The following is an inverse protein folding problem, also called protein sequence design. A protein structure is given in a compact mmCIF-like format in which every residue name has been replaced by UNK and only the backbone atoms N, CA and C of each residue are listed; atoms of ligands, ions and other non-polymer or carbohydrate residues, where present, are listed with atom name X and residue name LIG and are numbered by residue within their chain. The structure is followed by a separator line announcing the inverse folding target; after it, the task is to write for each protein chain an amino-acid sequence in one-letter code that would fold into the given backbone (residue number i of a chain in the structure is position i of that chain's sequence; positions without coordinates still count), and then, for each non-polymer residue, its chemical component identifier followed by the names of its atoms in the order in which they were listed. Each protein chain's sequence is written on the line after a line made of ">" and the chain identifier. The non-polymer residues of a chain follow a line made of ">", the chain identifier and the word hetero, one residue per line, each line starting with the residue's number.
data_IF_300785434407
#
_entry.id   IF_300785434407
#
_cell.length_a   1.000
_cell.length_b   1.000
_cell.length_c   1.000
_cell.angle_alpha   90.00
_cell.angle_beta   90.00
_cell.angle_gamma   90.00
#
_symmetry.space_group_name_H-M   'P 1'
#
loop_
_entity.id
_entity.type
_entity.pdbx_description
1 polymer ?
#
# COMPACT_ATOMS: atom_id res chain seq x y z
N UNK A 1 24.59 30.23 -41.65
CA UNK A 1 25.45 30.52 -40.50
C UNK A 1 24.53 29.63 -39.37
N UNK A 2 23.42 29.72 -39.04
CA UNK A 2 22.36 28.90 -38.46
C UNK A 2 22.13 27.85 -38.36
N UNK A 3 22.07 26.93 -39.29
CA UNK A 3 21.42 25.67 -38.94
C UNK A 3 22.26 24.24 -38.53
N UNK A 4 23.77 24.86 -38.38
CA UNK A 4 24.95 23.93 -37.61
C UNK A 4 24.07 23.53 -35.83
N UNK A 5 23.86 24.80 -35.07
CA UNK A 5 23.56 24.75 -34.26
C UNK A 5 22.81 24.31 -33.15
N UNK A 6 21.71 24.01 -34.08
CA UNK A 6 20.63 23.03 -33.75
C UNK A 6 20.42 21.54 -33.36
N UNK A 7 20.93 20.72 -34.12
CA UNK A 7 21.63 20.05 -34.36
C UNK A 7 22.48 18.89 -33.43
N UNK A 8 23.33 19.76 -32.93
CA UNK A 8 24.00 19.43 -31.34
C UNK A 8 23.51 19.36 -29.84
N UNK A 9 22.69 20.49 -30.41
CA UNK A 9 21.72 20.66 -28.56
C UNK A 9 20.69 19.31 -28.75
N UNK A 10 20.08 18.89 -29.67
CA UNK A 10 18.79 17.96 -29.93
C UNK A 10 19.64 16.29 -29.49
N UNK A 11 20.65 16.10 -30.36
CA UNK A 11 21.75 14.85 -30.12
C UNK A 11 21.68 14.64 -28.23
N UNK A 12 22.44 16.02 -27.77
CA UNK A 12 23.15 16.04 -26.77
C UNK A 12 21.68 15.78 -25.67
N UNK A 13 20.47 16.51 -25.66
CA UNK A 13 19.34 16.05 -25.18
C UNK A 13 18.87 14.78 -25.10
N UNK A 14 18.44 14.27 -26.07
CA UNK A 14 18.25 12.52 -26.92
C UNK A 14 19.42 11.15 -25.87
N UNK A 15 20.82 11.69 -26.18
CA UNK A 15 21.54 10.74 -25.27
C UNK A 15 21.16 11.22 -24.23
N UNK A 16 21.10 12.06 -23.02
CA UNK A 16 21.13 12.19 -21.45
C UNK A 16 19.76 11.38 -21.22
N UNK A 17 18.64 11.65 -22.36
CA UNK A 17 17.33 11.29 -21.90
C UNK A 17 17.52 9.51 -21.99
N UNK A 18 18.10 8.73 -23.65
CA UNK A 18 18.75 7.60 -23.40
C UNK A 18 19.69 6.94 -22.17
N UNK A 19 20.74 7.93 -21.68
CA UNK A 19 21.44 7.26 -20.59
C UNK A 19 20.36 7.35 -19.40
N UNK A 20 19.82 8.04 -19.30
CA UNK A 20 18.45 8.03 -17.64
C UNK A 20 17.50 6.61 -18.34
N UNK A 21 17.10 6.70 -19.22
CA UNK A 21 16.46 5.13 -19.01
C UNK A 21 17.07 4.15 -18.81
N UNK A 22 18.34 3.86 -19.61
CA UNK A 22 18.94 2.70 -19.44
C UNK A 22 19.79 2.83 -18.23
N UNK A 23 19.53 3.07 -16.80
CA UNK A 23 20.25 3.44 -15.49
C UNK A 23 18.44 3.11 -14.69
N UNK A 24 17.54 3.78 -15.05
CA UNK A 24 16.46 3.07 -14.52
C UNK A 24 16.27 1.54 -14.43
N UNK A 25 16.48 1.14 -16.11
CA UNK A 25 16.44 -0.23 -16.29
C UNK A 25 16.77 -1.18 -15.26
N UNK A 26 18.06 -0.99 -14.46
CA UNK A 26 18.77 -1.88 -13.99
C UNK A 26 18.13 -1.86 -12.79
N UNK A 27 17.16 -0.88 -12.03
CA UNK A 27 15.94 -0.84 -10.79
C UNK A 27 15.01 -1.72 -11.30
N UNK A 28 14.68 -1.94 -12.36
CA UNK A 28 13.39 -2.52 -13.24
C UNK A 28 13.78 -4.01 -13.52
N UNK A 29 14.69 -4.63 -13.04
CA UNK A 29 14.85 -6.42 -13.24
C UNK A 29 13.75 -7.16 -12.60
N UNK A 30 12.98 -7.89 -13.46
CA UNK A 30 11.56 -8.25 -13.01
C UNK A 30 10.31 -7.81 -13.58
N UNK A 31 10.54 -6.75 -13.89
CA UNK A 31 9.08 -5.63 -14.15
C UNK A 31 8.43 -7.04 -15.27
N UNK A 32 7.41 -7.51 -15.25
CA UNK A 32 6.94 -8.07 -16.63
C UNK A 32 5.89 -7.32 -17.44
N UNK A 33 5.36 -6.35 -16.70
CA UNK A 33 4.11 -5.72 -17.01
C UNK A 33 3.58 -4.45 -15.73
N UNK A 34 3.25 -3.11 -16.54
CA UNK A 34 3.37 -2.22 -15.70
C UNK A 34 1.88 -1.50 -16.76
N UNK A 35 0.63 -0.95 -15.60
CA UNK A 35 -0.78 -0.59 -16.65
C UNK A 35 -1.27 0.40 -15.76
N UNK A 36 -1.97 0.66 -16.10
CA UNK A 36 -3.02 1.94 -15.06
C UNK A 36 -4.35 1.16 -15.64
N UNK A 37 -5.40 1.15 -14.08
CA UNK A 37 -6.20 0.51 -14.13
C UNK A 37 -7.48 0.69 -14.81
N UNK A 38 -7.74 1.89 -15.50
CA UNK A 38 -8.73 2.89 -16.33
C UNK A 38 -7.60 4.14 -16.64
N UNK A 39 -7.87 4.48 -18.38
CA UNK A 39 -7.64 5.94 -18.70
C UNK A 39 -8.65 6.92 -18.10
N UNK A 40 -10.02 6.94 -18.32
CA UNK A 40 -10.76 7.63 -17.62
C UNK A 40 -11.73 7.27 -16.24
N UNK A 41 -11.80 8.29 -15.44
CA UNK A 41 -12.74 7.72 -13.98
C UNK A 41 -13.75 8.51 -13.93
N UNK A 42 -14.82 8.03 -13.28
CA UNK A 42 -16.10 9.51 -13.10
C UNK A 42 -15.82 10.39 -11.62
N UNK A 43 -14.73 10.30 -11.45
CA UNK A 43 -13.34 11.24 -10.36
C UNK A 43 -12.55 11.50 -10.95
N UNK A 44 -12.16 12.92 -10.32
CA UNK A 44 -11.19 13.45 -10.55
C UNK A 44 -9.78 12.83 -9.62
N UNK A 45 -10.30 12.74 -8.42
CA UNK A 45 -9.16 12.33 -7.74
C UNK A 45 -9.33 10.31 -6.94
N UNK A 46 -8.23 10.32 -6.80
CA UNK A 46 -8.19 8.78 -6.15
C UNK A 46 -7.42 8.57 -4.99
N UNK A 47 -7.57 7.06 -4.21
CA UNK A 47 -6.30 6.87 -3.43
C UNK A 47 -6.65 5.86 -2.46
N UNK A 48 -5.83 5.44 -2.19
CA UNK A 48 -5.73 4.27 -0.81
C UNK A 48 -6.24 2.90 -1.68
N UNK A 49 -5.62 2.41 -2.80
CA UNK A 49 -5.70 1.14 -3.98
C UNK A 49 -5.24 -0.19 -2.57
N UNK A 50 -6.20 -1.56 -2.50
CA UNK A 50 -6.09 -2.54 -2.18
C UNK A 50 -6.42 -3.24 -3.56
N UNK A 51 -5.33 -4.87 -3.71
CA UNK A 51 -5.89 -5.56 -4.43
C UNK A 51 -5.82 -7.24 -3.99
N UNK A 52 -6.55 -8.10 -4.52
CA UNK A 52 -7.02 -9.75 -4.07
C UNK A 52 -6.58 -10.49 -5.35
N UNK A 53 -6.29 -11.83 -4.94
CA UNK A 53 -6.48 -12.94 -6.23
C UNK A 53 -7.68 -13.35 -5.42
N UNK A 54 -8.62 -13.49 -6.58
CA UNK A 54 -9.99 -14.45 -5.88
C UNK A 54 -9.85 -15.38 -7.87
N UNK A 55 -10.52 -16.67 -7.52
CA UNK A 55 -10.96 -17.74 -8.07
C UNK A 55 -11.04 -17.12 -9.63
N UNK A 56 -12.03 -15.85 -9.69
CA UNK A 56 -12.55 -15.06 -10.90
C UNK A 56 -11.32 -14.17 -11.54
N UNK A 57 -10.21 -14.09 -10.87
CA UNK A 57 -9.06 -13.04 -11.17
C UNK A 57 -8.72 -12.45 -10.42
N UNK A 58 -7.89 -10.71 -10.87
CA UNK A 58 -7.63 -10.00 -9.87
C UNK A 58 -8.59 -9.12 -9.33
N UNK A 59 -8.82 -8.62 -8.34
CA UNK A 59 -10.18 -7.28 -7.85
C UNK A 59 -9.29 -6.56 -7.58
N UNK A 60 -9.87 -5.16 -8.09
CA UNK A 60 -8.90 -4.11 -7.17
C UNK A 60 -9.47 -3.42 -6.48
N UNK A 61 -9.83 -2.37 -5.37
CA UNK A 61 -10.35 -1.36 -5.01
C UNK A 61 -9.85 -0.38 -4.28
N UNK A 62 -9.94 0.72 -4.27
CA UNK A 62 -9.82 2.46 -4.04
C UNK A 62 -10.64 3.42 -3.75
N UNK A 63 -10.63 4.55 -3.20
CA UNK A 63 -11.33 5.46 -2.83
C UNK A 63 -11.47 6.50 -3.77
N UNK A 64 -12.37 7.20 -4.26
CA UNK A 64 -12.71 8.22 -5.34
C UNK A 64 -13.64 9.38 -5.23
N UNK A 65 -13.55 10.28 -5.78
CA UNK A 65 -14.26 11.15 -5.42
C UNK A 65 -13.50 13.05 -6.17
N UNK A 66 -13.98 13.88 -5.54
CA UNK A 66 -13.86 15.02 -6.14
C UNK A 66 -11.85 15.57 -5.42
N UNK A 67 -11.97 15.18 -4.28
CA UNK A 67 -10.77 14.90 -3.20
C UNK A 67 -11.06 14.11 -2.22
N UNK A 68 -9.89 14.20 -1.51
CA UNK A 68 -9.86 13.08 -0.15
C UNK A 68 -10.75 13.81 0.93
N UNK A 69 -12.15 13.05 1.72
CA UNK A 69 -12.65 14.03 2.81
C UNK A 69 -13.73 14.84 1.97
N UNK A 70 -13.63 15.08 1.14
CA UNK A 70 -14.87 15.05 0.46
C UNK A 70 -16.13 14.12 0.64
N UNK A 71 -17.47 14.91 0.71
CA UNK A 71 -18.61 13.86 1.16
C UNK A 71 -19.00 12.98 -0.26
N UNK A 72 -18.29 13.02 -1.29
CA UNK A 72 -18.44 12.73 -2.48
C UNK A 72 -17.46 11.55 -2.72
N UNK A 73 -16.95 11.44 -2.33
CA UNK A 73 -15.84 10.26 -1.84
C UNK A 73 -16.61 8.72 -1.69
N UNK A 74 -15.91 7.77 -2.93
CA UNK A 74 -17.37 6.72 -3.16
C UNK A 74 -15.47 5.34 -2.81
N UNK A 75 -16.42 4.60 -2.98
CA UNK A 75 -15.49 3.21 -3.17
C UNK A 75 -15.72 2.48 -4.26
N UNK A 76 -14.71 2.31 -5.00
CA UNK A 76 -14.72 2.00 -6.18
C UNK A 76 -14.42 0.46 -6.48
N UNK A 77 -14.57 0.03 -7.42
CA UNK A 77 -14.02 -1.54 -7.74
C UNK A 77 -13.48 -1.41 -8.94
N UNK A 78 -12.50 -2.02 -9.61
CA UNK A 78 -12.23 -2.37 -11.06
C UNK A 78 -11.74 -4.14 -10.82
N UNK A 79 -11.99 -4.69 -11.90
CA UNK A 79 -11.90 -6.33 -11.68
C UNK A 79 -10.52 -6.35 -12.86
N UNK A 80 -10.10 -7.58 -12.95
CA UNK A 80 -9.16 -7.83 -14.21
C UNK A 80 -10.08 -8.90 -14.82
N UNK A 81 -10.25 -8.96 -15.85
CA UNK A 81 -10.88 -10.20 -16.96
C UNK A 81 -10.43 -10.22 -18.10
N UNK A 82 -10.05 -11.30 -18.64
CA UNK A 82 -9.84 -11.63 -20.07
C UNK A 82 -8.23 -10.86 -20.48
N UNK A 83 -7.59 -10.21 -19.45
CA UNK A 83 -6.56 -9.88 -19.63
C UNK A 83 -6.23 -8.21 -19.34
N UNK A 84 -7.43 -7.58 -19.11
CA UNK A 84 -7.60 -6.38 -18.99
C UNK A 84 -8.38 -5.85 -17.95
N UNK A 85 -8.22 -4.85 -17.54
CA UNK A 85 -8.99 -4.26 -16.21
C UNK A 85 -9.86 -3.37 -16.19
N UNK A 86 -11.13 -4.08 -15.99
CA UNK A 86 -12.47 -3.37 -16.30
C UNK A 86 -13.06 -1.94 -16.15
N UNK A 87 -13.45 -0.93 -16.07
CA UNK A 87 -13.81 0.60 -15.79
C UNK A 87 -14.15 0.29 -14.51
N UNK A 88 -13.84 1.41 -13.44
CA UNK A 88 -14.38 1.18 -12.48
C UNK A 88 -15.40 1.21 -12.03
N UNK A 89 -16.23 0.80 -10.97
CA UNK A 89 -17.83 1.22 -10.45
C UNK A 89 -17.83 1.46 -9.34
N UNK A 90 -18.93 2.25 -8.43
CA UNK A 90 -18.76 2.59 -7.25
C UNK A 90 -19.72 1.47 -6.60
N UNK A 91 -19.49 0.70 -5.50
CA UNK A 91 -19.81 -0.32 -4.74
C UNK A 91 -20.48 0.04 -3.07
N UNK A 92 -19.59 1.32 -2.62
CA UNK A 92 -20.32 2.01 -1.35
C UNK A 92 -20.21 3.31 -1.59
N UNK A 93 -21.26 4.11 -0.45
CA UNK A 93 -20.98 5.47 -0.52
C UNK A 93 -21.00 5.70 0.69
N UNK A 94 -21.07 6.97 1.26
CA UNK A 94 -21.49 7.51 2.51
C UNK A 94 -22.67 8.13 2.81
N UNK A 95 -23.85 7.75 2.28
CA UNK A 95 -24.90 8.49 2.64
C UNK A 95 -25.53 7.43 3.47
N UNK A 96 -26.07 8.28 4.51
CA UNK A 96 -26.69 8.08 6.09
C UNK A 96 -28.05 8.02 5.66
N UNK A 97 -29.08 7.37 6.84
CA UNK A 97 -30.06 7.14 6.80
C UNK A 97 -31.08 8.12 6.68
N UNK A 98 -30.32 9.39 7.23
CA UNK A 98 -31.06 10.98 7.59
C UNK A 98 -30.57 11.97 5.63
N UNK A 99 -30.07 11.01 5.33
CA UNK A 99 -29.53 11.49 3.97
C UNK A 99 -28.65 12.50 3.97
N UNK A 100 -27.48 12.45 5.05
CA UNK A 100 -26.31 13.13 5.25
C UNK A 100 -25.51 12.22 4.04
N UNK A 101 -24.40 12.92 3.73
CA UNK A 101 -23.46 11.92 2.90
C UNK A 101 -21.95 12.37 3.80
N UNK A 102 -21.08 11.48 3.92
CA UNK A 102 -19.82 11.52 4.67
C UNK A 102 -18.33 10.74 3.52
N UNK A 103 -17.85 10.80 3.92
CA UNK A 103 -16.72 10.29 2.58
C UNK A 103 -16.35 9.12 3.13
N UNK A 104 -16.11 8.22 2.05
CA UNK A 104 -15.42 6.57 2.52
C UNK A 104 -14.13 6.56 2.80
N UNK A 105 -13.57 5.81 3.15
CA UNK A 105 -11.86 5.77 3.40
C UNK A 105 -11.52 4.15 3.55
N UNK A 106 -10.03 4.56 2.85
CA UNK A 106 -9.21 3.17 2.88
C UNK A 106 -10.03 1.62 2.40
N UNK A 107 -10.25 1.19 1.42
CA UNK A 107 -10.76 0.06 1.07
C UNK A 107 -9.99 -0.84 1.49
N UNK A 108 -10.35 -2.22 1.92
CA UNK A 108 -9.41 -3.34 2.10
C UNK A 108 -9.92 -4.67 1.47
N UNK A 109 -9.40 -5.56 0.87
CA UNK A 109 -10.22 -6.55 0.13
C UNK A 109 -9.33 -7.74 0.96
N UNK A 110 -10.14 -8.74 1.08
CA UNK A 110 -9.51 -10.00 1.68
C UNK A 110 -10.12 -10.93 0.93
N UNK A 111 -9.76 -12.46 0.28
CA UNK A 111 -10.14 -13.24 -0.33
C UNK A 111 -10.34 -14.21 0.74
N UNK A 112 -11.68 -14.88 0.91
CA UNK A 112 -11.35 -15.59 2.15
C UNK A 112 -11.16 -17.39 1.56
N UNK A 113 -10.15 -18.06 1.84
CA UNK A 113 -9.98 -18.97 1.22
C UNK A 113 -11.03 -20.16 0.88
N UNK A 114 -10.93 -20.39 -0.09
CA UNK A 114 -12.81 -21.07 -0.84
C UNK A 114 -14.24 -20.65 0.10
N UNK A 115 -13.78 -19.16 -0.11
CA UNK A 115 -14.96 -18.53 0.63
C UNK A 115 -15.28 -16.94 -0.03
N UNK A 116 -16.15 -16.19 0.62
CA UNK A 116 -16.45 -15.08 0.04
C UNK A 116 -15.56 -13.72 0.12
N UNK A 117 -15.04 -13.60 -1.02
CA UNK A 117 -13.99 -11.68 -1.15
C UNK A 117 -14.95 -10.99 0.30
N UNK A 118 -13.87 -10.14 0.98
CA UNK A 118 -14.41 -9.15 1.37
C UNK A 118 -14.35 -7.96 1.47
N UNK A 119 -14.61 -6.94 1.62
CA UNK A 119 -14.22 -5.57 1.04
C UNK A 119 -14.73 -4.88 2.40
N UNK A 120 -13.70 -4.07 3.31
CA UNK A 120 -13.51 -3.74 4.27
C UNK A 120 -13.72 -1.89 3.98
N UNK A 121 -14.04 -1.41 4.57
CA UNK A 121 -13.75 0.23 4.25
C UNK A 121 -14.23 0.61 5.47
N UNK A 122 -14.50 1.85 5.45
CA UNK A 122 -14.74 3.19 6.50
C UNK A 122 -15.67 4.81 5.97
N UNK A 123 -16.68 4.76 6.79
CA UNK A 123 -17.15 5.82 6.77
C UNK A 123 -16.99 6.62 7.77
N UNK A 124 -16.98 8.35 7.43
CA UNK A 124 -16.79 8.90 8.80
C UNK A 124 -16.51 10.33 8.45
N UNK A 125 -16.18 11.97 9.09
CA UNK A 125 -15.65 12.62 8.77
C UNK A 125 -14.12 12.43 8.64
N UNK A 126 -13.36 12.29 9.24
CA UNK A 126 -11.89 12.20 9.46
C UNK A 126 -11.75 10.48 9.94
N UNK A 127 -10.31 10.49 9.88
CA UNK A 127 -9.93 8.98 10.57
C UNK A 127 -9.63 9.04 12.01
N UNK A 128 -10.07 10.17 13.11
CA UNK A 128 -10.32 10.02 14.20
C UNK A 128 -11.53 9.95 14.44
N UNK A 129 -12.81 10.07 13.81
CA UNK A 129 -13.73 9.65 14.23
C UNK A 129 -14.93 8.83 13.03
N UNK A 130 -14.09 7.96 12.25
CA UNK A 130 -14.43 6.74 11.35
C UNK A 130 -15.03 5.58 12.14
N UNK A 131 -15.84 4.73 11.43
CA UNK A 131 -16.35 3.24 11.73
C UNK A 131 -16.01 2.91 10.55
N UNK A 132 -15.99 1.53 10.93
CA UNK A 132 -15.89 0.21 10.28
C UNK A 132 -17.01 -0.27 9.28
N UNK A 133 -16.70 -0.49 8.18
CA UNK A 133 -18.05 -1.20 7.09
C UNK A 133 -17.28 -2.39 6.71
N UNK A 134 -18.37 -3.46 6.53
CA UNK A 134 -17.90 -4.53 5.40
C UNK A 134 -18.69 -5.06 4.34
N UNK A 135 -18.62 -5.47 3.18
CA UNK A 135 -19.51 -6.33 2.49
C UNK A 135 -18.82 -7.36 1.70
N UNK A 136 -19.64 -8.11 1.52
CA UNK A 136 -19.39 -9.24 0.71
C UNK A 136 -19.32 -9.55 -0.64
N UNK A 137 -18.62 -10.55 -1.45
CA UNK A 137 -19.12 -10.96 -3.23
C UNK A 137 -18.45 -12.27 -2.95
N UNK A 138 -19.42 -12.84 -3.49
CA UNK A 138 -19.86 -14.40 -3.78
C UNK A 138 -19.08 -14.92 -5.21
N UNK A 139 -18.80 -13.94 -5.95
CA UNK A 139 -18.93 -13.81 -7.71
C UNK A 139 -17.59 -12.96 -8.10
N UNK A 140 -16.40 -13.06 -7.33
CA UNK A 140 -15.58 -12.73 -7.46
C UNK A 140 -15.06 -10.95 -7.90
N UNK A 141 -15.94 -9.99 -7.06
CA UNK A 141 -16.17 -8.33 -7.04
C UNK A 141 -16.96 -8.15 -7.94
N UNK A 142 -18.02 -9.27 -8.73
CA UNK A 142 -18.87 -8.20 -9.27
C UNK A 142 -20.11 -7.94 -9.22
N UNK A 143 -20.69 -8.61 -8.24
CA UNK A 143 -21.78 -8.37 -6.93
C UNK A 143 -21.41 -8.56 -5.62
N UNK A 144 -22.15 -7.54 -4.32
CA UNK A 144 -22.06 -7.40 -3.53
C UNK A 144 -22.80 -7.16 -2.66
N UNK A 145 -22.94 -7.74 -1.25
CA UNK A 145 -23.82 -7.65 -0.82
C UNK A 145 -24.00 -6.04 0.11
N UNK A 146 -25.18 -6.25 0.99
CA UNK A 146 -25.62 -4.59 1.48
C UNK A 146 -24.48 -4.32 2.43
N UNK A 147 -24.39 -3.44 2.75
CA UNK A 147 -23.35 -2.55 3.87
C UNK A 147 -23.81 -3.12 5.45
N UNK A 148 -22.62 -3.98 6.09
CA UNK A 148 -22.66 -3.86 7.29
C UNK A 148 -21.71 -3.12 8.09
N UNK A 149 -22.19 -2.65 9.17
CA UNK A 149 -21.56 -1.63 9.89
C UNK A 149 -20.82 -2.50 10.90
N UNK A 150 -19.59 -2.45 10.99
CA UNK A 150 -18.66 -3.18 12.01
C UNK A 150 -19.63 -3.03 13.67
N UNK A 151 -19.56 -4.31 14.46
CA UNK A 151 -19.36 -3.74 16.24
C UNK A 151 -19.08 -2.47 16.39
N UNK A 152 -19.95 -1.95 17.21
CA UNK A 152 -18.98 -1.05 17.82
C UNK A 152 -17.79 -1.57 18.98
N UNK A 153 -16.67 0.00 18.93
CA UNK A 153 -15.32 0.02 18.72
C UNK A 153 -14.38 -0.81 18.36
N UNK A 154 -14.88 -1.31 16.70
CA UNK A 154 -13.85 -2.68 15.38
C UNK A 154 -14.45 -1.62 14.24
N UNK A 155 -13.17 -1.59 13.68
CA UNK A 155 -13.30 -0.73 12.53
C UNK A 155 -12.29 -1.37 11.00
N UNK A 156 -12.09 -2.43 11.50
CA UNK A 156 -11.59 -3.75 10.94
C UNK A 156 -9.76 -3.17 10.00
N UNK A 157 -9.75 -4.04 9.60
CA UNK A 157 -8.25 -3.39 8.68
C UNK A 157 -8.31 -2.31 7.88
N UNK A 158 -7.19 -1.33 8.92
CA UNK A 158 -7.05 0.28 8.31
C UNK A 158 -6.93 0.42 6.85
N UNK A 159 -5.71 0.11 5.91
CA UNK A 159 -5.12 0.09 4.82
C UNK A 159 -4.45 -1.19 4.56
N UNK A 160 -3.57 -1.89 5.49
CA UNK A 160 -3.32 -2.96 4.67
C UNK A 160 -4.14 -4.64 5.17
N UNK A 161 -3.58 -5.24 3.79
CA UNK A 161 -4.85 -6.36 4.27
C UNK A 161 -4.25 -7.38 5.65
N UNK A 162 -5.65 -8.34 5.64
CA UNK A 162 -5.66 -9.18 7.09
C UNK A 162 -4.78 -10.79 6.55
N UNK A 163 -4.33 -11.09 7.30
CA UNK A 163 -3.60 -12.60 7.38
C UNK A 163 -4.09 -13.66 8.13
N UNK A 164 -4.89 -14.72 7.19
CA UNK A 164 -4.80 -16.00 7.85
C UNK A 164 -3.73 -16.75 8.31
N UNK A 165 -4.36 -16.90 9.79
CA UNK A 165 -3.02 -17.52 10.91
C UNK A 165 -3.10 -18.89 10.56
N UNK A 166 -2.12 -20.00 11.16
CA UNK A 166 -2.24 -21.13 11.20
C UNK A 166 -3.04 -21.81 12.13
N UNK A 167 -3.79 -20.88 13.26
CA UNK A 167 -4.66 -21.02 14.22
C UNK A 167 -5.89 -20.75 13.42
N UNK A 168 -6.36 -20.74 12.29
CA UNK A 168 -8.33 -20.11 12.25
C UNK A 168 -8.17 -18.70 12.04
N UNK A 169 -7.45 -17.61 12.98
CA UNK A 169 -7.95 -16.53 13.47
C UNK A 169 -7.14 -15.69 12.08
N UNK A 170 -8.38 -14.64 11.76
CA UNK A 170 -8.22 -13.84 10.41
C UNK A 170 -7.47 -12.81 11.28
N UNK A 171 -6.74 -12.15 11.50
CA UNK A 171 -5.47 -11.76 11.89
C UNK A 171 -5.73 -9.76 11.21
N UNK A 172 -6.49 -8.72 11.35
CA UNK A 172 -6.59 -7.56 10.48
C UNK A 172 -5.89 -6.51 11.16
N UNK A 173 -5.02 -6.25 10.45
CA UNK A 173 -4.09 -5.04 11.19
C UNK A 173 -4.95 -3.48 11.30
N UNK A 174 -4.80 -3.24 12.23
CA UNK A 174 -5.89 -1.72 12.57
C UNK A 174 -5.11 -0.65 13.50
N UNK A 175 -5.51 0.14 13.10
CA UNK A 175 -4.77 1.44 14.15
C UNK A 175 -5.58 2.54 14.39
N UNK A 176 -5.59 3.26 15.82
CA UNK A 176 -6.54 4.49 15.88
C UNK A 176 -5.40 5.76 15.49
N UNK A 177 -6.13 6.81 14.88
CA UNK A 177 -5.34 8.15 14.75
C UNK A 177 -5.91 9.30 15.74
N UNK A 178 -7.07 9.07 16.45
CA UNK A 178 -7.64 10.03 17.01
C UNK A 178 -6.89 10.36 18.69
N UNK A 179 -6.55 9.63 19.32
CA UNK A 179 -5.72 9.37 20.45
C UNK A 179 -4.45 8.94 20.58
N UNK A 180 -3.91 9.78 19.68
CA UNK A 180 -2.21 9.38 19.20
C UNK A 180 -2.27 8.21 18.28
N UNK A 181 -1.37 8.09 17.95
CA UNK A 181 -1.23 6.59 16.65
C UNK A 181 -0.66 5.45 17.26
N UNK A 182 -1.46 4.61 17.22
CA UNK A 182 -1.81 3.35 18.16
C UNK A 182 -2.18 2.35 17.50
N UNK A 183 -1.00 1.06 17.14
CA UNK A 183 -1.08 -0.30 16.41
C UNK A 183 -1.96 -0.82 17.52
N UNK A 184 -2.87 -1.58 16.73
CA UNK A 184 -3.72 -2.39 17.36
C UNK A 184 -4.00 -3.61 16.07
N UNK A 185 -4.38 -4.82 16.76
CA UNK A 185 -5.09 -5.90 15.72
C UNK A 185 -6.36 -6.27 15.93
N UNK A 186 -7.19 -6.47 15.23
CA UNK A 186 -9.21 -7.09 15.40
C UNK A 186 -8.32 -8.60 14.65
N UNK A 187 -9.23 -9.71 15.45
CA UNK A 187 -9.26 -10.84 15.34
C UNK A 187 -10.53 -11.27 15.04
N UNK A 188 -11.34 -11.96 13.66
CA UNK A 188 -11.94 -12.71 13.89
C UNK A 188 -11.80 -14.01 13.60
N UNK A 189 -12.82 -15.16 13.61
CA UNK A 189 -12.73 -16.69 13.56
C UNK A 189 -14.12 -16.95 12.16
N UNK A 190 -14.93 -16.09 12.10
CA UNK A 190 -15.91 -16.54 11.55
C UNK A 190 -16.38 -15.17 10.18
N UNK A 191 -15.40 -14.75 9.51
CA UNK A 191 -15.27 -13.83 8.59
C UNK A 191 -15.69 -12.30 8.83
N UNK A 192 -15.71 -11.94 9.60
CA UNK A 192 -15.62 -10.62 10.35
C UNK A 192 -17.41 -10.15 11.25
N UNK A 193 -18.11 -11.52 11.61
CA UNK A 193 -19.34 -11.42 12.14
C UNK A 193 -19.15 -10.99 13.74
N UNK A 194 -17.85 -11.83 14.52
CA UNK A 194 -17.75 -11.36 15.30
C UNK A 194 -16.02 -11.11 15.54
N UNK A 195 -16.12 -10.11 16.92
CA UNK A 195 -14.20 -10.15 16.74
C UNK A 195 -13.98 -9.86 17.92
N UNK A 196 -12.25 -9.79 18.45
CA UNK A 196 -11.57 -9.61 19.35
C UNK A 196 -10.49 -8.69 18.82
N UNK A 197 -9.75 -7.60 19.96
CA UNK A 197 -8.61 -6.76 20.15
C UNK A 197 -7.61 -7.33 20.54
N UNK A 198 -6.39 -6.78 19.92
CA UNK A 198 -4.95 -7.62 20.18
C UNK A 198 -4.41 -6.15 20.11
N UNK A 199 -3.73 -5.83 21.72
CA UNK A 199 -3.11 -4.44 21.70
C UNK A 199 -3.81 -3.93 22.68
N UNK A 200 -3.28 -2.06 22.29
CA UNK A 200 -2.45 -1.32 21.43
C UNK A 200 -1.29 -1.73 21.75
N UNK A 201 -0.45 -2.11 20.90
CA UNK A 201 0.95 -2.57 21.27
C UNK A 201 1.58 -1.41 22.20
N UNK A 202 2.85 -1.69 22.73
CA UNK A 202 3.68 -1.27 23.64
C UNK A 202 4.31 -0.29 22.64
N UNK A 203 4.06 1.14 22.58
CA UNK A 203 4.09 2.45 22.11
C UNK A 203 5.48 2.54 21.87
N UNK A 204 6.37 2.47 22.85
CA UNK A 204 7.54 3.00 23.50
C UNK A 204 8.35 4.37 22.84
N UNK A 205 7.19 5.17 22.60
CA UNK A 205 8.02 6.75 22.08
C UNK A 205 7.35 6.94 20.63
N UNK A 206 6.87 6.13 20.39
CA UNK A 206 7.10 5.60 18.44
C UNK A 206 5.38 5.84 18.27
N UNK A 207 4.97 6.64 17.11
CA UNK A 207 3.93 6.99 17.05
C UNK A 207 3.62 6.63 15.49
N UNK A 208 2.97 5.52 15.28
CA UNK A 208 2.51 4.03 14.25
C UNK A 208 1.24 3.80 13.81
N UNK A 209 1.19 3.74 12.38
CA UNK A 209 -0.03 3.59 12.12
C UNK A 209 -0.10 2.46 11.09
N UNK A 210 -1.02 1.94 10.24
CA UNK A 210 -0.76 0.98 9.44
C UNK A 210 -0.10 -0.03 9.32
N UNK A 211 0.20 -0.85 9.82
CA UNK A 211 0.96 -2.06 9.85
C UNK A 211 0.49 -3.13 8.98
N UNK A 212 1.48 -4.03 8.51
CA UNK A 212 1.64 -4.67 7.62
C UNK A 212 2.12 -6.12 8.08
N UNK A 213 1.40 -7.40 8.51
CA UNK A 213 1.90 -8.45 9.01
C UNK A 213 2.88 -9.53 8.50
N UNK A 214 3.56 -9.68 8.61
CA UNK A 214 4.61 -10.55 8.39
C UNK A 214 4.66 -11.83 8.95
N UNK A 215 4.27 -13.12 8.15
CA UNK A 215 4.53 -14.57 8.61
C UNK A 215 6.23 -15.38 8.21
N UNK A 216 6.67 -16.24 9.56
CA UNK A 216 8.11 -16.33 9.45
C UNK A 216 7.55 -18.19 10.11
N UNK A 217 6.52 -18.59 9.99
CA UNK A 217 6.15 -19.73 10.26
C UNK A 217 6.07 -19.96 11.82
N UNK A 218 5.52 -21.13 12.63
CA UNK A 218 5.98 -21.22 13.65
C UNK A 218 5.51 -20.37 14.82
N UNK A 219 4.30 -19.41 14.21
CA UNK A 219 3.24 -18.50 14.88
C UNK A 219 4.36 -17.44 15.39
N UNK A 220 5.46 -17.31 14.60
CA UNK A 220 6.10 -16.22 14.35
C UNK A 220 6.07 -15.02 13.68
N UNK A 221 5.56 -13.73 13.97
CA UNK A 221 4.97 -12.51 13.08
C UNK A 221 5.97 -11.28 13.18
N UNK A 222 5.99 -10.80 12.33
CA UNK A 222 7.02 -9.16 12.27
C UNK A 222 5.65 -8.13 11.87
N UNK A 223 5.44 -7.50 12.88
CA UNK A 223 5.11 -5.89 11.80
C UNK A 223 5.91 -4.51 11.45
N UNK A 224 5.35 -4.46 9.87
CA UNK A 224 6.57 -3.24 9.70
C UNK A 224 4.86 -1.99 9.55
N UNK A 225 5.38 -0.93 10.15
CA UNK A 225 4.95 0.23 10.18
C UNK A 225 5.09 1.45 9.63
N UNK A 226 4.24 2.45 9.05
CA UNK A 226 4.51 4.36 8.69
C UNK A 226 4.21 4.60 10.32
N UNK A 227 5.21 5.51 10.29
CA UNK A 227 5.15 6.40 11.33
C UNK A 227 5.31 7.56 10.90
N UNK A 228 5.22 8.95 12.20
CA UNK A 228 5.83 9.96 12.35
C UNK A 228 7.11 10.40 12.70
N UNK A 229 8.07 9.19 12.91
CA UNK A 229 9.21 9.36 14.09
C UNK A 229 10.54 8.73 12.72
N UNK A 230 10.43 8.99 11.51
CA UNK A 230 11.12 9.15 9.76
C UNK A 230 11.74 7.70 9.91
N UNK A 231 11.61 6.58 10.12
CA UNK A 231 11.69 5.10 9.72
C UNK A 231 10.69 4.13 9.81
N UNK A 232 10.56 3.35 8.93
CA UNK A 232 9.81 1.96 9.17
C UNK A 232 10.01 1.81 10.62
N UNK A 233 8.91 1.24 11.56
CA UNK A 233 8.69 0.67 12.46
C UNK A 233 8.67 -0.90 12.39
N UNK A 234 8.72 -1.85 13.19
CA UNK A 234 8.59 -3.11 13.54
C UNK A 234 8.55 -3.47 15.09
N UNK A 235 7.50 -4.24 15.13
CA UNK A 235 6.83 -5.01 16.30
C UNK A 235 7.57 -6.90 16.17
N UNK A 236 7.47 -7.82 16.90
CA UNK A 236 7.54 -9.10 16.79
C UNK A 236 6.32 -9.76 17.53
N UNK A 237 6.22 -10.83 17.21
CA UNK A 237 5.38 -12.12 18.20
C UNK A 237 5.48 -13.63 17.66
N UNK A 238 5.90 -14.13 19.06
CA UNK A 238 6.22 -15.45 18.80
C UNK A 238 5.10 -16.55 19.52
N UNK A 239 3.82 -16.08 19.11
CA UNK A 239 2.59 -16.91 19.78
C UNK A 239 1.38 -16.67 19.17
N UNK A 240 1.54 -16.55 17.64
CA UNK A 240 0.70 -16.27 16.36
C UNK A 240 0.28 -14.86 16.96
N UNK A 241 0.93 -13.75 17.05
CA UNK A 241 0.14 -12.36 17.58
C UNK A 241 -0.81 -12.37 19.13
N UNK A 242 -0.67 -12.80 19.99
CA UNK A 242 -1.44 -13.01 21.04
C UNK A 242 -0.48 -11.35 22.08
N UNK A 243 0.65 -11.43 21.97
CA UNK A 243 1.60 -10.98 22.53
C UNK A 243 2.92 -10.10 21.42
N UNK A 244 3.45 -8.89 21.84
CA UNK A 244 4.11 -8.52 21.29
C UNK A 244 5.03 -7.55 21.33
N UNK A 245 6.22 -7.75 20.84
CA UNK A 245 7.57 -6.46 21.45
C UNK A 245 6.70 -5.25 21.15
N UNK A 246 7.75 -4.45 21.91
CA UNK A 246 7.29 -2.96 21.84
C UNK A 246 7.88 -2.19 20.58
N UNK A 247 7.07 -1.43 20.04
CA UNK A 247 7.75 -0.76 18.94
C UNK A 247 9.24 -0.40 18.63
N UNK A 248 9.85 -0.89 18.10
CA UNK A 248 11.41 -0.18 17.38
C UNK A 248 11.36 0.11 15.91
N UNK A 249 12.33 1.13 15.83
CA UNK A 249 12.99 1.55 14.90
C UNK A 249 13.51 0.83 13.68
N UNK A 250 12.87 0.64 12.69
CA UNK A 250 14.59 0.09 11.84
C UNK A 250 15.51 0.51 11.30
N UNK A 251 16.27 0.43 10.53
CA UNK A 251 17.24 1.18 9.71
C UNK A 251 16.71 1.67 8.31
N UNK A 252 15.04 1.19 8.02
CA UNK A 252 15.03 1.40 6.85
C UNK A 252 14.09 3.19 6.59
N UNK A 253 14.25 4.21 6.38
CA UNK A 253 13.74 5.36 6.42
C UNK A 253 12.39 5.64 5.85
N UNK A 254 11.14 6.15 6.74
CA UNK A 254 9.92 6.58 6.51
C UNK A 254 9.65 8.04 6.08
N UNK A 255 9.15 8.84 5.19
CA UNK A 255 8.64 10.07 5.19
C UNK A 255 7.02 10.03 5.61
N UNK A 256 6.77 9.70 6.70
CA UNK A 256 5.11 9.68 7.10
C UNK A 256 4.48 9.11 5.91
N UNK A 257 4.58 8.20 4.80
CA UNK A 257 3.79 7.55 3.72
C UNK A 257 3.11 6.29 4.56
N UNK A 258 2.10 5.85 3.92
CA UNK A 258 1.63 4.39 4.03
C UNK A 258 2.54 3.40 3.09
N UNK A 259 2.37 2.09 3.82
CA UNK A 259 3.31 1.05 3.60
C UNK A 259 2.54 -0.02 2.89
N UNK A 260 3.38 -0.96 2.36
CA UNK A 260 2.64 -2.63 2.51
C UNK A 260 3.93 -3.74 2.28
N UNK A 261 3.33 -4.68 3.20
CA UNK A 261 4.36 -5.78 2.59
C UNK A 261 3.37 -7.14 2.53
N UNK A 262 4.64 -8.41 1.98
CA UNK A 262 3.93 -9.26 1.77
C UNK A 262 4.87 -10.21 2.13
N UNK A 263 5.27 -12.09 2.80
CA UNK A 263 5.84 -13.11 2.87
C UNK A 263 5.15 -13.66 1.12
N UNK A 264 6.38 -14.05 1.16
CA UNK A 264 6.69 -14.72 -0.34
C UNK A 264 6.17 -16.04 -0.19
N UNK A 265 5.52 -17.00 -0.90
CA UNK A 265 5.86 -18.40 -0.91
C UNK A 265 7.40 -19.04 -0.50
N UNK A 266 8.28 -18.33 -1.28
CA UNK A 266 9.60 -18.63 -0.51
C UNK A 266 10.21 -18.38 0.78
N UNK A 267 9.43 -17.79 1.27
CA UNK A 267 9.59 -17.29 2.66
C UNK A 267 10.12 -16.06 2.64
N UNK A 268 10.91 -15.22 1.39
CA UNK A 268 11.41 -13.98 1.79
C UNK A 268 10.43 -13.24 2.08
N UNK A 269 10.59 -11.70 2.51
CA UNK A 269 9.72 -10.54 3.05
C UNK A 269 10.45 -9.51 1.87
N UNK A 270 8.88 -8.89 1.19
CA UNK A 270 8.87 -7.73 0.33
C UNK A 270 8.23 -6.56 0.66
N UNK A 271 8.81 -5.54 1.24
CA UNK A 271 8.51 -4.31 1.33
C UNK A 271 8.32 -3.11 0.33
N UNK A 272 7.03 -2.47 0.07
CA UNK A 272 7.23 -1.46 -0.74
C UNK A 272 6.34 -0.06 -0.01
N UNK A 273 7.28 0.76 -0.26
CA UNK A 273 7.21 1.77 0.61
C UNK A 273 7.99 3.08 -0.52
N UNK A 274 8.01 4.36 0.36
CA UNK A 274 8.95 5.88 -0.15
C UNK A 274 9.86 5.04 0.56
N UNK A 275 11.31 5.29 -0.16
CA UNK A 275 12.68 5.18 0.61
C UNK A 275 12.85 6.52 0.88
N UNK A 276 12.44 7.75 1.55
CA UNK A 276 12.97 8.54 1.74
C UNK A 276 12.47 9.25 3.41
N UNK A 277 13.72 10.40 3.55
CA UNK A 277 13.15 11.00 4.79
C UNK A 277 12.52 11.97 4.56
N UNK A 278 11.81 12.80 5.51
CA UNK A 278 11.35 14.04 5.36
C UNK A 278 12.70 15.09 5.52
N UNK A 279 12.70 16.35 5.05
CA UNK A 279 13.79 17.56 4.94
C UNK A 279 13.72 17.78 6.15
N UNK A 280 14.63 18.23 6.43
CA UNK A 280 15.02 19.13 8.09
C UNK A 280 14.15 18.07 9.32
N UNK A 281 13.69 19.24 10.14
CA UNK A 281 12.27 18.32 11.28
C UNK A 281 11.19 18.57 10.99
N UNK A 282 10.52 18.57 9.19
CA UNK A 282 9.10 18.31 9.22
C UNK A 282 8.72 16.40 9.01
N UNK A 283 7.94 16.67 9.94
CA UNK A 283 7.21 15.47 10.31
C UNK A 283 6.53 14.48 8.97
N UNK A 284 6.61 14.93 7.54
CA UNK A 284 5.99 14.57 6.29
C UNK A 284 7.16 14.92 5.53
N UNK A 285 7.67 13.64 4.79
CA UNK A 285 8.06 14.13 3.21
C UNK A 285 7.30 13.53 1.80
N UNK A 286 7.98 14.36 0.51
CA UNK A 286 7.97 13.62 -0.61
C UNK A 286 7.34 12.16 -0.70
N UNK A 287 6.18 11.88 -1.27
CA UNK A 287 5.86 10.65 -1.39
C UNK A 287 6.45 9.86 -3.04
N UNK A 288 7.76 10.31 -2.99
CA UNK A 288 8.74 9.31 -4.47
C UNK A 288 9.97 9.28 -3.55
N UNK A 289 10.97 8.35 -4.15
CA UNK A 289 10.45 7.63 -5.04
C UNK A 289 9.68 6.35 -4.27
N UNK A 290 8.84 5.95 -5.20
CA UNK A 290 8.63 4.37 -4.09
C UNK A 290 9.33 3.41 -4.85
N UNK A 291 9.84 2.53 -3.88
CA UNK A 291 10.42 1.37 -3.62
C UNK A 291 10.23 0.31 -3.35
N UNK A 292 10.39 -1.07 -4.13
CA UNK A 292 10.89 -2.28 -3.16
C UNK A 292 11.60 -2.85 -2.41
N UNK A 293 11.70 -3.26 -1.43
CA UNK A 293 12.97 -3.85 -0.83
C UNK A 293 12.63 -5.28 -0.33
N UNK A 294 13.58 -6.67 -0.63
CA UNK A 294 13.35 -7.94 -0.24
C UNK A 294 14.39 -8.49 0.98
N UNK A 295 14.10 -9.09 1.68
CA UNK A 295 14.73 -9.31 3.11
C UNK A 295 14.24 -10.85 3.14
N UNK A 296 15.31 -11.49 3.49
CA UNK A 296 15.21 -12.83 4.26
C UNK A 296 14.94 -13.69 5.70
N UNK A 297 15.15 -12.25 6.49
CA UNK A 297 14.98 -12.35 7.57
C UNK A 297 14.22 -11.21 8.62
N UNK A 298 13.67 -10.17 7.69
CA UNK A 298 12.62 -9.32 7.83
C UNK A 298 13.77 -7.92 8.76
N UNK A 299 15.26 -7.82 9.08
CA UNK A 299 15.73 -7.39 9.39
C UNK A 299 16.86 -6.65 8.56
N UNK A 300 17.73 -7.37 7.80
CA UNK A 300 18.86 -7.17 7.19
C UNK A 300 17.53 -6.77 5.39
N UNK A 301 17.88 -5.78 5.14
CA UNK A 301 16.65 -5.67 3.90
C UNK A 301 17.88 -4.58 2.23
N UNK A 302 17.54 -5.65 0.98
CA UNK A 302 17.80 -5.59 -0.19
C UNK A 302 17.01 -4.90 -1.11
N UNK A 303 17.36 -3.47 -1.72
CA UNK A 303 16.64 -3.19 -2.45
C UNK A 303 16.68 -4.05 -3.82
N UNK A 304 15.38 -3.52 -4.56
CA UNK A 304 15.11 -4.71 -5.26
C UNK A 304 14.67 -3.74 -6.64
N UNK A 305 13.29 -3.22 -6.50
CA UNK A 305 12.81 -2.05 -7.51
C UNK A 305 12.67 -0.97 -7.41
N UNK A 306 12.73 0.40 -8.27
CA UNK A 306 12.38 1.37 -7.93
C UNK A 306 10.92 1.65 -8.85
N UNK A 307 10.11 1.66 -8.53
CA UNK A 307 8.80 1.49 -9.21
C UNK A 307 8.55 2.97 -9.82
N UNK A 308 8.60 4.00 -9.38
CA UNK A 308 8.37 5.52 -9.63
C UNK A 308 9.45 6.45 -9.06
N UNK A 309 9.80 7.24 -9.80
CA UNK A 309 11.22 7.99 -9.17
C UNK A 309 10.93 9.67 -9.80
N UNK A 310 9.65 9.45 -10.63
CA UNK A 310 9.57 10.98 -10.57
C UNK A 310 9.62 12.16 -9.29
N UNK A 311 10.29 13.03 -10.02
CA UNK A 311 10.18 14.72 -8.77
C UNK A 311 8.84 15.24 -8.90
N UNK A 312 7.56 14.79 -9.44
CA UNK A 312 6.22 15.35 -9.56
C UNK A 312 5.70 13.93 -8.56
N UNK A 313 5.56 14.07 -7.19
CA UNK A 313 4.96 13.44 -5.94
C UNK A 313 3.06 13.74 -6.81
N UNK A 314 2.79 12.39 -6.14
CA UNK A 314 3.13 11.48 -5.37
C UNK A 314 2.48 9.96 -5.76
N UNK A 315 3.38 9.10 -5.28
CA UNK A 315 3.45 7.61 -5.48
C UNK A 315 3.19 6.53 -4.35
N UNK A 316 1.91 6.69 -3.85
CA UNK A 316 1.50 6.53 -2.34
C UNK A 316 0.66 5.33 -1.97
N UNK A 317 0.87 4.78 -1.23
CA UNK A 317 -0.51 4.15 -0.45
C UNK A 317 -0.76 2.61 -0.72
N UNK A 318 0.94 2.24 -0.78
CA UNK A 318 0.71 0.52 -2.19
C UNK A 318 0.43 -0.05 -1.35
N UNK A 319 -0.46 -1.57 -2.48
CA UNK A 319 -0.66 -2.67 -1.96
C UNK A 319 0.28 -3.53 -2.48
N UNK A 320 0.71 -4.96 -2.05
CA UNK A 320 0.95 -5.76 -2.83
C UNK A 320 0.55 -7.34 -2.55
N UNK A 321 0.78 -8.07 -3.16
CA UNK A 321 0.22 -9.66 -2.83
C UNK A 321 0.99 -10.00 -3.89
N UNK A 322 1.32 -11.85 -3.72
CA UNK A 322 2.02 -13.07 -4.31
C UNK A 322 0.76 -13.88 -4.88
N UNK A 323 0.54 -13.63 -6.08
CA UNK A 323 -0.06 -14.34 -6.45
C UNK A 323 -0.27 -16.18 -7.02
N UNK A 324 -0.78 -16.94 -7.12
CA UNK A 324 -1.15 -18.79 -7.32
C UNK A 324 -0.09 -19.10 -8.06
N UNK A 325 0.38 -17.57 -9.55
CA UNK A 325 1.14 -18.30 -10.22
C UNK A 325 2.88 -17.85 -10.22
N UNK A 326 2.51 -17.28 -8.65
CA UNK A 326 4.15 -16.60 -8.09
C UNK A 326 4.31 -15.35 -8.39
N UNK A 327 3.68 -15.01 -8.79
CA UNK A 327 4.02 -13.05 -9.66
C UNK A 327 3.86 -12.51 -8.22
N UNK A 328 4.52 -10.96 -8.29
CA UNK A 328 4.49 -10.39 -7.45
C UNK A 328 3.08 -8.93 -7.88
N UNK A 329 2.03 -9.07 -7.24
CA UNK A 329 1.22 -7.66 -7.87
C UNK A 329 1.52 -6.46 -7.14
N UNK A 330 1.80 -5.34 -7.26
CA UNK A 330 1.61 -4.26 -7.18
C UNK A 330 0.74 -3.30 -7.52
N UNK A 331 -0.25 -2.47 -6.57
CA UNK A 331 -0.81 -1.35 -7.11
C UNK A 331 -0.83 -0.46 -5.89
N UNK A 332 -0.88 0.73 -6.78
CA UNK A 332 -0.90 2.09 -5.60
C UNK A 332 -1.41 3.34 -6.41
N UNK A 333 -1.24 4.19 -5.54
CA UNK A 333 -1.91 5.79 -6.30
C UNK A 333 -1.29 6.22 -6.83
N UNK A 334 -1.17 7.06 -8.49
CA UNK A 334 -0.60 7.81 -9.43
C UNK A 334 -0.91 8.85 -9.09
N UNK A 335 -0.25 10.04 -8.30
CA UNK A 335 -0.23 11.21 -8.47
C UNK A 335 -1.72 11.97 -7.78
N UNK A 336 -2.45 10.64 -6.99
CA UNK A 336 -3.89 11.16 -6.98
C UNK A 336 -4.72 11.01 -8.53
N UNK A 337 -4.57 11.01 -9.69
CA UNK A 337 -5.38 10.59 -10.77
C UNK A 337 -5.39 9.67 -10.85
N UNK A 338 -4.57 8.34 -10.59
CA UNK A 338 -5.16 7.19 -11.21
C UNK A 338 -4.47 5.88 -9.95
N UNK A 339 -4.90 4.57 -10.47
CA UNK A 339 -4.13 3.65 -9.76
C UNK A 339 -3.62 3.02 -10.76
N UNK A 340 -2.27 2.81 -10.24
CA UNK A 340 -1.19 1.56 -11.01
C UNK A 340 -0.80 0.53 -10.87
N UNK A 341 -0.81 -0.53 -11.64
CA UNK A 341 -0.57 -2.08 -11.52
C UNK A 341 0.59 -2.34 -12.13
N UNK A 342 1.17 -3.41 -11.43
CA UNK A 342 2.88 -3.40 -11.54
C UNK A 342 3.18 -5.22 -11.51
N UNK A 343 3.09 -5.53 -12.39
CA UNK A 343 3.67 -7.02 -12.08
C UNK A 343 4.98 -7.44 -12.11
N UNK A 344 5.50 -8.24 -11.44
CA UNK A 344 6.83 -8.03 -11.32
C UNK A 344 6.99 -10.32 -10.89
N UNK A 345 7.93 -10.59 -11.54
CA UNK A 345 8.40 -11.98 -11.44
C UNK A 345 9.61 -11.90 -10.67
N UNK A 346 9.60 -12.52 -9.37
CA UNK A 346 10.35 -12.22 -7.87
C UNK A 346 11.57 -12.85 -8.23
N UNK A 347 11.75 -14.04 -9.31
CA UNK A 347 12.33 -14.87 -9.39
C UNK A 347 13.92 -13.99 -10.70
N UNK A 348 13.55 -13.22 -11.29
CA UNK A 348 14.36 -11.95 -12.04
C UNK A 348 14.75 -11.21 -11.30
N UNK A 349 14.38 -10.84 -9.88
CA UNK A 349 14.72 -9.34 -9.11
C UNK A 349 16.43 -9.52 -8.84
N UNK A 350 17.17 -8.48 -9.05
CA UNK A 350 18.23 -8.40 -8.77
C UNK A 350 18.62 -7.52 -7.36
N UNK A 351 18.71 -8.26 -6.87
CA UNK A 351 19.09 -7.19 -5.10
C UNK A 351 20.63 -6.86 -4.79
N UNK A 352 20.86 -5.42 -4.21
CA UNK A 352 21.85 -4.96 -3.51
C UNK A 352 20.99 -4.83 -1.88
N UNK A 353 22.67 -4.94 -1.32
CA UNK A 353 21.94 -4.41 0.28
C UNK A 353 22.22 -3.32 0.51
N UNK A 354 20.85 -2.99 1.43
CA UNK A 354 21.00 -1.49 1.68
C UNK A 354 21.56 -1.72 3.02
N UNK A 355 22.54 -0.78 2.85
CA UNK A 355 23.52 -0.29 4.67
C UNK A 355 23.12 0.79 4.84
N UNK A 356 23.31 0.54 6.42
CA UNK A 356 22.80 2.01 7.44
C UNK A 356 21.40 2.87 6.49
N UNK A 357 20.44 2.15 6.18
CA UNK A 357 19.80 2.64 5.81
C UNK A 357 19.47 3.49 3.87
N UNK A 358 20.61 3.40 3.66
CA UNK A 358 21.21 3.68 2.26
C UNK A 358 20.72 3.29 1.20
N UNK A 359 19.74 4.03 0.49
CA UNK A 359 19.42 2.76 -1.13
C UNK A 359 21.11 3.09 -1.78
N UNK A 360 21.08 1.87 -2.41
CA UNK A 360 22.15 1.72 -2.99
C UNK A 360 22.57 2.62 -4.10
N UNK A 361 23.57 3.58 -4.44
CA UNK A 361 23.90 4.01 -5.64
C UNK A 361 24.12 3.30 -6.78
N UNK A 362 23.22 3.59 -7.96
CA UNK A 362 23.76 3.48 -9.32
C UNK A 362 24.83 3.88 -9.97
N UNK A 363 25.86 3.89 -10.41
CA UNK A 363 27.02 4.03 -11.42
C UNK A 363 25.92 4.97 -12.59
N UNK A 364 26.33 6.42 -12.34
CA UNK A 364 25.91 7.22 -13.44
C UNK A 364 24.21 7.99 -13.27
N UNK A 365 23.42 7.12 -11.98
CA UNK A 365 22.48 7.73 -11.73
C UNK A 365 22.24 8.89 -10.98
N UNK A 366 21.61 10.03 -10.71
CA UNK A 366 21.42 10.51 -10.18
C UNK A 366 19.81 10.50 -9.60
N UNK A 367 19.15 10.20 -8.38
CA UNK A 367 18.13 10.59 -8.21
C UNK A 367 17.52 11.86 -8.54
N UNK A 368 16.38 12.23 -8.83
CA UNK A 368 15.91 13.22 -9.00
C UNK A 368 15.67 14.09 -7.93
N UNK A 369 15.57 15.39 -8.07
CA UNK A 369 15.78 16.48 -6.79
C UNK A 369 14.12 16.61 -7.06
N UNK A 370 13.31 16.56 -5.71
CA UNK A 370 12.36 16.64 -5.41
C UNK A 370 11.70 18.05 -4.95
N UNK A 371 11.47 18.80 -6.15
CA UNK A 371 10.91 20.18 -5.55
C UNK A 371 9.56 20.32 -4.57
N UNK A 372 9.82 20.49 -3.42
CA UNK A 372 8.71 20.49 -2.08
C UNK A 372 7.51 21.07 -1.96
N UNK A 373 7.48 22.03 -3.21
CA UNK A 373 6.80 23.37 -3.25
C UNK A 373 5.38 22.85 -3.53
N UNK A 374 5.25 22.12 -4.25
CA UNK A 374 4.07 21.53 -5.11
C UNK A 374 3.21 20.06 -4.04
N UNK A 375 3.52 19.56 -2.99
CA UNK A 375 3.09 19.03 -2.22
C UNK A 375 2.12 19.33 -1.35
N UNK A 376 0.79 19.00 -1.93
CA UNK A 376 -0.32 18.48 -1.04
C UNK A 376 -0.68 18.69 0.29
N UNK A 377 -1.63 19.17 0.64
CA UNK A 377 -2.42 19.21 1.60
C UNK A 377 -3.17 17.46 1.18
N UNK A 378 -3.24 16.77 1.41
CA UNK A 378 -4.47 15.33 1.59
C UNK A 378 -4.59 15.65 2.98
#
# INVERSE_FOLDING_TARGET
>A
MFKRKIYITINLIFAITICANAQVEKWQKGIVKQEFLYDKAPFPSCHSATIAETPTGLVASFFGGTKERNPDVEIYISRFVDGKWLAPFSVANGIQPDGKRLPTWNPVLYQVPGGDLLLFYKIGPKPSEWWGMMKTSKDGGKTWSEATKLPDGYIGPVKNKPVLLSNENLFAPSSKEGDGWKIHFEVTKDNGKTWRTVGPLPENGIKAIQPSILQYGNGKLQILARTANRAIVEAWSNDNGETWSALTKTTLPNNNSGTDAVTMKDGRQVLVYNHVLPPGDLAKGARTPLNVSVSKDGKEWSAALILEDSPISQYSYPAVIQTADGMLHFIYTWRREKIKHVVVDPSKLKLKKIKNGIWPKLKGYTAPVINETKNEEG
#
